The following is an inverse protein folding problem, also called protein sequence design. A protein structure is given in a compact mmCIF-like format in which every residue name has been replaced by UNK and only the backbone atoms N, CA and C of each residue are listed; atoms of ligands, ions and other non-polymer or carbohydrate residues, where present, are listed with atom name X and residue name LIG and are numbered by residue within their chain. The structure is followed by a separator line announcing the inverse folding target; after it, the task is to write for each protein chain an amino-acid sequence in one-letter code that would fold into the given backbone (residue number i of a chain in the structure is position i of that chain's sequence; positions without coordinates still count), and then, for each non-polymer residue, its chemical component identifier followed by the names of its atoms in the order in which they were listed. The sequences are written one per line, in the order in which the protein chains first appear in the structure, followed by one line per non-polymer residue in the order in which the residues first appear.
data_IF_033170858513
#
_entry.id   IF_033170858513
#
_cell.length_a   1.000
_cell.length_b   1.000
_cell.length_c   1.000
_cell.angle_alpha   90.00
_cell.angle_beta   90.00
_cell.angle_gamma   90.00
#
_symmetry.space_group_name_H-M   'P 1'
#
loop_
_entity.id
_entity.type
_entity.pdbx_description
1 polymer ?
#
# COMPACT_ATOMS: atom_id res chain seq x y z
N UNK A 1 -2.59 -15.67 -0.86
CA UNK A 1 -2.18 -13.94 -1.34
C UNK A 1 -1.58 -14.68 -2.31
N UNK A 2 -1.97 -13.99 -3.56
CA UNK A 2 -1.31 -13.98 -4.98
C UNK A 2 -1.32 -12.27 -5.08
N UNK A 3 0.53 -12.39 -5.15
CA UNK A 3 0.82 -10.54 -5.07
C UNK A 3 0.58 -10.21 -6.25
N UNK A 4 0.21 -8.84 -6.24
CA UNK A 4 -0.42 -7.85 -8.01
C UNK A 4 0.91 -6.91 -8.06
N UNK A 5 1.31 -6.93 -9.16
CA UNK A 5 2.17 -5.67 -9.97
C UNK A 5 1.55 -4.86 -9.10
N UNK A 6 1.81 -3.64 -8.43
CA UNK A 6 1.81 -2.16 -8.71
C UNK A 6 1.46 -1.56 -9.43
N UNK A 7 0.01 -0.72 -9.61
CA UNK A 7 -0.36 -0.39 -10.55
C UNK A 7 0.47 1.02 -10.74
N UNK A 8 1.13 1.58 -11.84
CA UNK A 8 1.92 2.28 -12.07
C UNK A 8 0.97 3.62 -12.48
N UNK A 9 0.59 5.28 -12.19
CA UNK A 9 0.23 6.05 -13.46
C UNK A 9 1.29 7.49 -13.58
N UNK A 10 1.12 7.92 -14.82
CA UNK A 10 2.08 9.05 -15.19
C UNK A 10 1.70 10.38 -14.15
N UNK A 11 0.40 10.31 -14.07
CA UNK A 11 -0.04 11.63 -13.57
C UNK A 11 0.57 11.49 -12.54
N UNK A 12 0.67 10.22 -11.28
CA UNK A 12 1.23 10.08 -9.85
C UNK A 12 2.45 10.25 -10.23
N UNK A 13 3.19 9.72 -11.17
CA UNK A 13 5.01 9.73 -11.08
C UNK A 13 5.13 11.10 -11.33
N UNK A 14 4.42 12.15 -11.44
CA UNK A 14 4.73 13.75 -11.93
C UNK A 14 4.46 14.38 -10.89
N UNK A 15 3.67 14.03 -9.83
CA UNK A 15 3.36 14.25 -8.59
C UNK A 15 4.48 14.80 -7.16
N UNK A 16 4.84 15.83 -6.75
CA UNK A 16 6.25 15.74 -5.75
C UNK A 16 6.28 14.48 -5.14
N UNK A 17 7.60 13.94 -5.00
CA UNK A 17 7.80 12.46 -3.92
C UNK A 17 7.63 12.83 -3.13
N UNK A 18 7.23 11.75 -2.39
CA UNK A 18 6.82 11.84 -0.64
C UNK A 18 5.91 12.56 -0.41
N UNK A 19 5.59 13.06 -1.70
CA UNK A 19 4.04 14.27 -0.80
C UNK A 19 2.84 13.23 -0.65
N UNK A 20 1.83 14.11 0.53
CA UNK A 20 0.49 13.14 0.65
C UNK A 20 -0.19 13.68 -0.61
N UNK A 21 -0.23 14.06 -0.98
CA UNK A 21 -0.64 14.25 -2.71
C UNK A 21 -0.60 12.58 -3.57
N UNK A 22 1.05 12.20 -3.60
CA UNK A 22 1.39 11.47 -4.57
C UNK A 22 1.25 9.87 -3.67
N UNK A 23 1.02 10.12 -2.29
CA UNK A 23 0.98 8.42 -1.55
C UNK A 23 -0.25 8.45 -1.69
N UNK A 24 -1.16 9.32 -1.63
CA UNK A 24 -3.20 9.33 -1.52
C UNK A 24 -3.48 8.81 -2.81
N UNK A 25 -3.10 9.26 -3.59
CA UNK A 25 -3.34 8.89 -5.29
C UNK A 25 -2.90 7.68 -5.68
N UNK A 26 -1.32 6.95 -5.33
CA UNK A 26 -0.52 6.10 -5.10
C UNK A 26 -1.53 4.64 -4.62
N UNK A 27 -1.97 5.15 -3.36
CA UNK A 27 -2.88 3.80 -2.78
C UNK A 27 -3.99 3.90 -3.17
N UNK A 28 -5.29 4.83 -3.49
CA UNK A 28 -6.34 4.80 -3.95
C UNK A 28 -6.36 3.93 -5.51
N UNK A 29 -5.02 4.23 -6.55
CA UNK A 29 -4.92 3.65 -7.42
C UNK A 29 -4.69 2.09 -7.18
N UNK A 30 -4.36 1.63 -6.36
CA UNK A 30 -3.70 0.15 -5.82
C UNK A 30 -4.26 -0.28 -4.83
N UNK A 31 -6.11 0.31 -4.81
CA UNK A 31 -6.82 -0.55 -3.15
C UNK A 31 -7.63 -2.25 -3.77
N UNK A 32 -7.41 -2.55 -2.84
CA UNK A 32 -8.45 -3.93 -2.89
C UNK A 32 -7.13 -4.60 -3.34
N UNK A 33 -5.97 -4.40 -3.76
CA UNK A 33 -4.64 -5.36 -4.20
C UNK A 33 -3.44 -5.69 -3.43
N UNK A 34 -3.16 -7.17 -3.11
CA UNK A 34 -2.48 -7.12 -2.29
C UNK A 34 -0.75 -6.85 -3.29
N UNK A 35 -0.14 -5.95 -2.89
CA UNK A 35 0.85 -5.58 -3.75
C UNK A 35 2.13 -5.44 -2.40
N UNK A 36 3.46 -5.78 -3.24
CA UNK A 36 4.81 -5.42 -2.32
C UNK A 36 4.84 -4.49 -1.81
N UNK A 37 5.39 -4.21 -1.04
CA UNK A 37 5.22 -2.73 -0.04
C UNK A 37 6.42 -1.99 -0.95
N UNK A 38 7.69 -2.30 -1.05
CA UNK A 38 8.76 -1.68 -1.23
C UNK A 38 8.49 -1.32 -2.95
N UNK A 39 8.10 -2.07 -3.73
CA UNK A 39 7.35 -1.60 -4.79
C UNK A 39 6.45 -0.29 -4.88
N UNK A 40 5.42 -0.63 -3.94
CA UNK A 40 4.50 0.71 -4.07
C UNK A 40 5.47 1.94 -3.66
N UNK A 41 6.24 2.13 -2.01
CA UNK A 41 6.90 2.97 -1.96
C UNK A 41 7.47 4.08 -2.69
N UNK A 42 8.45 2.65 -3.94
CA UNK A 42 8.69 3.54 -4.78
C UNK A 42 8.07 4.15 -5.89
N UNK A 43 7.26 3.62 -5.65
CA UNK A 43 5.83 4.94 -6.69
C UNK A 43 5.84 5.55 -6.23
N UNK A 44 5.65 5.78 -4.90
CA UNK A 44 5.56 7.11 -3.85
C UNK A 44 6.27 7.87 -4.11
N UNK A 45 7.44 7.68 -4.45
CA UNK A 45 8.74 8.49 -4.46
C UNK A 45 9.61 8.49 -2.62
N UNK A 46 9.25 7.31 -2.39
CA UNK A 46 9.22 7.09 -0.94
C UNK A 46 10.93 6.00 -0.87
N UNK A 47 11.26 5.56 0.26
CA UNK A 47 12.75 4.74 0.59
C UNK A 47 11.84 3.83 1.47
N UNK A 48 12.98 2.49 1.39
CA UNK A 48 11.90 1.22 2.39
C UNK A 48 12.05 1.43 3.88
N UNK A 49 13.23 2.88 4.27
CA UNK A 49 13.22 3.00 5.96
C UNK A 49 12.22 3.92 6.24
N UNK A 50 11.34 4.31 4.98
CA UNK A 50 10.15 5.42 5.49
C UNK A 50 8.75 4.80 5.45
N UNK A 51 8.62 3.33 5.64
CA UNK A 51 7.65 2.68 5.55
C UNK A 51 6.44 3.10 6.65
N UNK A 52 7.15 3.24 8.00
CA UNK A 52 6.85 3.94 9.28
C UNK A 52 6.13 4.84 8.84
N UNK A 53 6.47 6.45 8.10
CA UNK A 53 5.62 7.02 7.88
C UNK A 53 4.59 7.54 7.00
N UNK A 54 4.50 6.13 5.87
CA UNK A 54 3.62 5.69 5.45
C UNK A 54 2.55 5.41 6.21
N UNK A 55 2.42 4.35 6.95
CA UNK A 55 1.54 3.88 8.11
C UNK A 55 0.98 5.00 8.85
N UNK A 56 2.06 5.97 9.34
CA UNK A 56 1.77 7.33 10.20
C UNK A 56 0.94 7.83 9.40
N UNK A 57 1.24 8.32 8.34
CA UNK A 57 -0.01 9.05 7.50
C UNK A 57 -1.44 8.84 7.10
N UNK A 58 -1.27 7.07 7.47
CA UNK A 58 -2.61 6.18 6.95
C UNK A 58 -3.23 6.46 8.45
N UNK A 59 -2.61 6.73 9.88
CA UNK A 59 -3.33 6.94 10.85
C UNK A 59 -4.92 7.48 11.01
N UNK A 60 -5.93 7.06 11.08
CA UNK A 60 -7.03 7.90 10.98
C UNK A 60 -7.73 7.72 9.97
N UNK A 61 -7.27 7.25 8.85
CA UNK A 61 -7.71 7.66 7.38
C UNK A 61 -8.59 6.71 7.39
N UNK A 62 -9.77 6.20 6.24
CA UNK A 62 -10.51 5.48 6.11
C UNK A 62 -10.55 4.04 5.55
N UNK A 63 -8.84 3.72 5.90
CA UNK A 63 -8.56 2.28 5.24
C UNK A 63 -7.99 1.39 6.44
N UNK A 64 -8.61 0.03 6.02
CA UNK A 64 -8.31 -0.61 6.47
C UNK A 64 -6.70 -1.61 5.85
N UNK A 65 -5.88 -1.89 6.51
CA UNK A 65 -4.71 -2.16 6.08
C UNK A 65 -4.07 -3.88 6.87
N UNK A 66 -3.56 -4.66 6.05
CA UNK A 66 -3.51 -5.67 6.19
C UNK A 66 -1.45 -5.29 5.97
N UNK A 67 -0.83 -6.08 6.86
CA UNK A 67 0.27 -6.56 6.25
C UNK A 67 0.52 -7.97 6.71
N UNK A 68 1.58 -8.61 5.42
CA UNK A 68 1.96 -10.00 5.48
C UNK A 68 3.34 -10.31 4.86
N UNK A 69 3.71 -11.57 5.02
CA UNK A 69 5.21 -11.52 4.70
C UNK A 69 5.10 -12.66 3.67
N UNK A 70 5.13 -12.87 3.01
CA UNK A 70 5.23 -14.11 1.67
C UNK A 70 6.27 -14.29 1.10
N UNK A 71 7.03 -15.52 1.62
CA UNK A 71 8.80 -15.78 1.50
C UNK A 71 9.60 -14.71 1.74
N UNK A 72 10.14 -13.75 1.18
CA UNK A 72 11.03 -12.32 1.01
C UNK A 72 10.53 -11.18 1.10
N UNK A 73 8.90 -11.48 1.05
CA UNK A 73 8.36 -10.24 0.46
C UNK A 73 7.47 -9.32 1.42
N UNK A 74 7.88 -8.32 1.80
CA UNK A 74 6.91 -7.54 2.81
C UNK A 74 5.45 -7.46 1.81
N UNK A 75 4.43 -7.67 1.88
CA UNK A 75 2.94 -7.44 1.04
C UNK A 75 1.72 -6.58 2.06
N UNK A 76 1.67 -5.61 1.37
CA UNK A 76 0.43 -4.72 2.08
C UNK A 76 -0.74 -4.86 1.05
N UNK A 77 -2.16 -4.93 1.91
CA UNK A 77 -3.14 -4.83 1.35
C UNK A 77 -4.22 -4.28 2.09
N UNK A 78 -4.62 -2.58 1.18
CA UNK A 78 -5.42 -1.95 1.53
C UNK A 78 -6.82 -1.37 1.11
N UNK A 79 -7.93 -1.19 1.86
CA UNK A 79 -9.30 -1.33 1.48
C UNK A 79 -9.90 -0.67 2.24
N UNK A 80 -11.19 0.28 2.01
CA UNK A 80 -12.36 0.49 2.70
C UNK A 80 -13.05 -0.38 3.68
N UNK A 81 -13.73 -1.24 2.74
CA UNK A 81 -13.70 -2.49 3.73
C UNK A 81 -13.39 -3.31 4.38
N UNK A 82 -13.90 -3.29 5.89
CA UNK A 82 -13.30 -4.51 7.11
C UNK A 82 -12.65 -5.52 6.77
N UNK A 83 -13.61 -6.49 6.00
CA UNK A 83 -12.95 -7.75 5.43
C UNK A 83 -12.46 -7.81 3.59
N UNK A 84 -11.47 -8.23 3.67
CA UNK A 84 -11.27 -8.27 1.86
C UNK A 84 -11.66 -9.64 1.24
N UNK A 85 -12.06 -9.07 0.44
CA UNK A 85 -13.68 -9.83 -0.64
C UNK A 85 -12.38 -11.33 -0.94
N UNK A 86 -11.02 -11.01 -0.98
CA UNK A 86 -10.17 -12.25 -1.66
C UNK A 86 -9.55 -12.89 -0.27
N UNK A 87 -10.40 -13.99 -0.24
CA UNK A 87 -10.04 -14.98 1.00
C UNK A 87 -8.66 -15.22 1.50
N UNK A 88 -7.90 -15.37 0.06
CA UNK A 88 -6.75 -15.45 0.28
C UNK A 88 -5.68 -14.58 1.25
N UNK A 89 -6.24 -13.49 1.78
CA UNK A 89 -5.66 -12.57 2.43
C UNK A 89 -5.44 -12.96 3.64
N UNK A 90 -4.51 -13.74 4.23
CA UNK A 90 -3.75 -13.52 5.29
C UNK A 90 -2.78 -13.05 5.67
N UNK A 91 -3.22 -12.09 6.61
CA UNK A 91 -2.07 -11.57 7.46
C UNK A 91 -2.52 -10.63 8.66
N UNK A 92 -1.72 -9.74 9.42
CA UNK A 92 -1.56 -9.12 10.36
C UNK A 92 -2.72 -7.90 9.78
N UNK A 93 -3.79 -7.51 10.39
CA UNK A 93 -4.49 -6.45 10.24
C UNK A 93 -4.05 -5.26 11.34
N UNK A 94 -3.93 -4.38 10.67
CA UNK A 94 -2.99 -3.16 11.52
C UNK A 94 -4.12 -2.13 12.10
N UNK A 95 -4.94 -1.84 11.09
CA UNK A 95 -6.17 -0.93 11.78
C UNK A 95 -7.31 -1.58 10.82
#
# INVERSE_FOLDING_TARGET
MRIKSVLRDKDILNMEEGSEERIMATLDKNLDRAVNLNSLLRVMGMESDQRLDLLRALIKKPYHIWLANQGNQDVIYISHVDQPEDEEIVGFMWQ
#
